data_IF_546228686053
#
_entry.id   IF_546228686053
#
_cell.length_a   1.000
_cell.length_b   1.000
_cell.length_c   1.000
_cell.angle_alpha   90.00
_cell.angle_beta   90.00
_cell.angle_gamma   90.00
#
_symmetry.space_group_name_H-M   'P 1'
#
loop_
_entity.id
_entity.type
_entity.pdbx_description
1 polymer ?
#
# COMPACT_ATOMS: atom_id res chain seq x y z
N UNK A 1 47.25 58.04 -18.05
CA UNK A 1 45.80 56.85 -18.07
C UNK A 1 44.76 57.52 -17.36
N UNK A 2 43.63 57.96 -18.30
CA UNK A 2 42.36 58.34 -17.44
C UNK A 2 41.67 57.22 -16.97
N UNK A 3 41.21 56.81 -16.09
CA UNK A 3 39.81 55.98 -15.68
C UNK A 3 38.46 56.85 -15.68
N UNK A 4 37.82 56.13 -16.90
CA UNK A 4 36.41 56.82 -17.10
C UNK A 4 35.54 56.12 -16.08
N UNK A 5 34.83 56.82 -15.06
CA UNK A 5 33.70 56.28 -14.64
C UNK A 5 32.43 55.95 -15.55
N UNK A 6 31.50 54.68 -15.03
CA UNK A 6 30.39 54.92 -15.98
C UNK A 6 29.21 54.38 -14.82
N UNK A 7 28.15 55.37 -14.93
CA UNK A 7 27.01 56.16 -14.22
C UNK A 7 26.46 55.49 -13.69
N UNK A 8 25.71 55.13 -12.84
CA UNK A 8 24.60 54.52 -11.83
C UNK A 8 23.46 54.62 -12.72
N UNK A 9 22.75 53.52 -13.55
CA UNK A 9 21.45 53.50 -13.52
C UNK A 9 20.36 53.24 -12.37
N UNK A 10 19.72 54.50 -11.58
CA UNK A 10 18.99 53.95 -10.65
C UNK A 10 17.34 53.82 -11.18
N UNK A 11 17.39 52.49 -11.00
CA UNK A 11 15.84 51.88 -11.46
C UNK A 11 14.58 52.55 -9.91
N UNK A 12 13.72 53.18 -10.61
CA UNK A 12 12.82 53.77 -9.87
C UNK A 12 11.63 52.44 -10.51
N UNK A 13 11.16 52.08 -9.61
CA UNK A 13 10.25 51.25 -9.11
C UNK A 13 8.95 52.10 -8.58
N UNK A 14 8.26 52.51 -9.32
CA UNK A 14 6.81 53.12 -8.76
C UNK A 14 6.08 52.06 -8.62
N UNK A 15 5.72 51.45 -6.93
CA UNK A 15 4.36 50.91 -6.74
C UNK A 15 3.28 51.51 -7.41
N UNK A 16 2.18 50.70 -8.06
CA UNK A 16 1.27 51.16 -8.19
C UNK A 16 0.51 49.85 -7.10
N UNK A 17 0.23 50.82 -6.37
CA UNK A 17 -1.22 49.90 -5.66
C UNK A 17 -2.67 50.26 -5.94
N UNK A 18 -2.64 49.14 -6.50
CA UNK A 18 -3.72 48.49 -6.78
C UNK A 18 -4.87 47.50 -6.06
N UNK A 19 -5.76 47.82 -5.14
CA UNK A 19 -6.42 47.58 -4.13
C UNK A 19 -7.67 46.40 -4.72
N UNK A 20 -8.00 45.49 -5.12
CA UNK A 20 -9.10 44.84 -5.52
C UNK A 20 -9.99 45.27 -4.38
N UNK A 21 -11.34 45.92 -4.77
CA UNK A 21 -12.56 45.33 -3.53
C UNK A 21 -13.17 44.06 -3.81
N UNK A 22 -13.00 43.81 -2.57
CA UNK A 22 -13.47 42.54 -2.66
C UNK A 22 -15.53 42.34 -2.90
N UNK A 23 -15.66 41.99 -3.86
CA UNK A 23 -17.32 42.13 -3.95
C UNK A 23 -17.59 40.92 -3.49
N UNK A 24 -18.53 40.65 -1.97
CA UNK A 24 -18.95 39.82 -1.74
C UNK A 24 -20.04 38.98 -2.69
N UNK A 25 -19.81 38.11 -3.13
CA UNK A 25 -20.52 36.97 -4.09
C UNK A 25 -21.09 36.14 -2.75
N UNK A 26 -22.25 36.83 -2.28
CA UNK A 26 -23.26 35.64 -1.90
C UNK A 26 -23.48 34.34 -2.52
N UNK A 27 -23.06 32.99 -2.51
CA UNK A 27 -23.31 32.14 -2.84
C UNK A 27 -24.50 31.30 -2.43
N UNK A 28 -25.66 31.70 -2.66
CA UNK A 28 -27.26 30.26 -2.36
C UNK A 28 -27.28 29.65 -2.85
N UNK A 29 -26.40 28.87 -1.48
CA UNK A 29 -26.81 27.17 -1.97
C UNK A 29 -27.89 26.28 -2.09
N UNK A 30 -28.52 26.41 -3.13
CA UNK A 30 -30.04 25.65 -3.44
C UNK A 30 -29.25 24.24 -3.24
N UNK A 31 -29.68 23.42 -2.26
CA UNK A 31 -29.47 22.04 -1.86
C UNK A 31 -31.02 21.65 -1.84
N UNK A 32 -31.65 20.39 -2.43
CA UNK A 32 -32.85 20.23 -1.72
C UNK A 32 -32.29 19.65 -0.61
N UNK A 33 -33.31 19.53 0.52
CA UNK A 33 -32.89 18.75 1.37
C UNK A 33 -34.06 17.10 1.26
N UNK A 34 -32.90 16.14 1.52
CA UNK A 34 -33.30 14.91 1.04
C UNK A 34 -34.16 14.66 2.77
N UNK A 35 -35.47 13.60 2.44
CA UNK A 35 -35.92 13.30 3.52
C UNK A 35 -35.05 12.26 4.51
N UNK A 36 -35.06 12.90 5.63
CA UNK A 36 -33.83 12.24 7.42
C UNK A 36 -34.86 10.70 7.15
N UNK A 37 -34.33 9.70 6.45
CA UNK A 37 -34.66 8.20 7.20
C UNK A 37 -34.14 8.04 8.30
N UNK A 38 -35.88 8.23 9.31
CA UNK A 38 -35.71 7.54 10.53
C UNK A 38 -35.24 6.09 10.14
N UNK A 39 -34.18 5.12 11.84
CA UNK A 39 -33.88 4.17 12.34
C UNK A 39 -34.69 3.26 12.32
N UNK A 40 -34.83 1.59 12.16
CA UNK A 40 -35.80 1.00 12.49
C UNK A 40 -36.12 0.75 14.04
N UNK A 41 -37.07 1.12 14.74
CA UNK A 41 -37.56 0.63 15.93
C UNK A 41 -37.04 -0.42 16.22
N UNK A 42 -36.20 -1.32 17.16
CA UNK A 42 -36.40 -2.33 17.87
C UNK A 42 -37.79 -3.38 18.20
N UNK A 43 -38.15 -3.92 17.74
CA UNK A 43 -39.42 -4.96 18.30
C UNK A 43 -38.64 -6.20 19.07
N UNK A 44 -39.22 -5.55 20.42
CA UNK A 44 -38.88 -6.41 21.60
C UNK A 44 -39.44 -8.06 21.01
N UNK A 45 -38.98 -9.27 21.08
CA UNK A 45 -39.67 -10.20 20.79
C UNK A 45 -40.00 -10.77 22.38
N UNK A 46 -40.86 -11.15 22.46
CA UNK A 46 -41.29 -11.69 23.65
C UNK A 46 -40.67 -13.09 24.30
N UNK A 47 -40.31 -13.52 25.48
CA UNK A 47 -40.14 -14.72 25.41
C UNK A 47 -41.02 -15.47 26.30
N UNK A 48 -41.80 -16.69 25.20
CA UNK A 48 -42.63 -18.07 25.51
C UNK A 48 -41.44 -18.92 26.14
N UNK A 49 -41.71 -19.19 27.32
CA UNK A 49 -41.08 -20.37 27.74
C UNK A 49 -41.88 -21.50 27.60
N UNK A 50 -41.98 -22.31 27.07
CA UNK A 50 -42.27 -23.84 27.43
C UNK A 50 -41.37 -24.63 27.82
N UNK A 51 -41.83 -25.36 29.30
CA UNK A 51 -41.77 -26.41 29.91
C UNK A 51 -42.10 -27.80 29.55
N UNK A 52 -41.20 -28.51 29.08
CA UNK A 52 -41.28 -29.87 29.03
C UNK A 52 -40.17 -30.82 29.48
N UNK A 53 -41.39 -31.34 30.66
CA UNK A 53 -40.65 -32.30 31.68
C UNK A 53 -40.00 -34.13 30.93
N UNK A 54 -39.22 -34.48 31.43
CA UNK A 54 -38.06 -35.53 31.69
C UNK A 54 -39.35 -36.34 31.28
N UNK A 55 -38.36 -37.69 30.51
CA UNK A 55 -38.89 -39.21 30.65
C UNK A 55 -37.00 -39.81 30.17
N UNK A 56 -36.63 -40.09 31.14
CA UNK A 56 -35.09 -40.64 31.37
C UNK A 56 -35.48 -42.11 30.73
N UNK A 57 -35.02 -42.74 29.87
CA UNK A 57 -34.08 -44.16 29.44
C UNK A 57 -33.00 -44.45 29.04
N UNK A 58 -32.01 -45.32 30.19
CA UNK A 58 -30.86 -45.59 29.67
C UNK A 58 -31.04 -46.44 28.75
N UNK A 59 -29.90 -46.29 27.87
CA UNK A 59 -29.55 -47.16 26.76
C UNK A 59 -28.21 -47.12 26.75
N UNK A 60 -27.15 -47.81 27.51
CA UNK A 60 -26.11 -48.14 26.41
C UNK A 60 -25.63 -48.74 25.63
N UNK A 61 -25.12 -48.31 24.01
CA UNK A 61 -24.78 -48.49 23.31
C UNK A 61 -23.39 -47.59 22.65
N UNK A 62 -21.93 -48.74 23.25
CA UNK A 62 -21.10 -48.26 22.71
C UNK A 62 -20.84 -47.97 20.55
N UNK A 63 -20.79 -46.82 19.97
CA UNK A 63 -20.78 -46.65 19.11
C UNK A 63 -19.30 -45.86 19.04
N UNK A 64 -17.98 -46.13 18.39
CA UNK A 64 -17.64 -45.72 17.92
C UNK A 64 -17.44 -45.09 16.13
N UNK A 65 -17.99 -43.54 16.99
CA UNK A 65 -17.76 -42.53 16.13
C UNK A 65 -16.43 -42.12 15.42
N UNK A 66 -16.36 -42.59 13.88
CA UNK A 66 -15.58 -41.86 13.67
C UNK A 66 -16.48 -40.75 13.14
N UNK A 67 -15.37 -39.75 14.03
CA UNK A 67 -15.52 -38.51 13.54
C UNK A 67 -15.35 -38.16 12.17
N UNK A 68 -16.24 -37.88 11.35
CA UNK A 68 -15.98 -37.13 10.31
C UNK A 68 -15.49 -35.66 10.00
N UNK A 69 -14.21 -35.34 10.17
CA UNK A 69 -14.09 -33.75 10.65
C UNK A 69 -15.25 -32.84 10.03
N UNK A 70 -15.91 -32.35 10.57
CA UNK A 70 -16.30 -31.13 9.84
C UNK A 70 -15.10 -30.02 8.88
N UNK A 71 -15.35 -29.57 7.68
CA UNK A 71 -14.75 -28.95 7.31
C UNK A 71 -14.40 -27.62 7.80
N UNK A 72 -13.40 -27.59 8.27
CA UNK A 72 -12.86 -25.99 8.84
C UNK A 72 -13.32 -25.11 8.27
N UNK A 73 -13.53 -24.38 9.19
CA UNK A 73 -14.37 -23.17 7.94
C UNK A 73 -12.92 -22.15 7.76
N UNK A 74 -12.69 -21.92 6.36
CA UNK A 74 -11.44 -21.34 6.43
C UNK A 74 -10.98 -20.54 6.97
N UNK A 75 -10.82 -20.25 7.72
CA UNK A 75 -9.78 -18.49 8.19
C UNK A 75 -10.22 -17.97 7.12
N UNK A 76 -10.81 -16.74 7.48
CA UNK A 76 -10.66 -15.64 6.86
C UNK A 76 -9.01 -15.12 7.05
N UNK A 77 -8.55 -14.41 5.48
CA UNK A 77 -7.44 -14.42 5.60
C UNK A 77 -6.60 -13.39 6.42
N UNK A 78 -5.76 -13.26 7.53
CA UNK A 78 -4.95 -12.50 7.90
C UNK A 78 -3.72 -12.52 7.70
N UNK A 79 -3.42 -11.21 7.96
CA UNK A 79 -2.13 -10.45 8.07
C UNK A 79 -0.93 -11.33 9.17
N UNK A 80 -0.20 -11.94 8.40
CA UNK A 80 1.08 -12.16 9.32
C UNK A 80 2.41 -11.02 8.81
N UNK A 81 3.00 -11.61 9.94
CA UNK A 81 4.38 -10.16 10.25
C UNK A 81 5.41 -11.29 9.47
N UNK A 82 6.11 -10.43 8.12
CA UNK A 82 7.35 -11.35 7.91
C UNK A 82 8.47 -11.51 8.23
N UNK A 83 9.39 -12.68 8.67
CA UNK A 83 10.81 -12.96 9.51
C UNK A 83 11.34 -12.22 8.57
N UNK A 84 12.15 -11.41 9.47
CA UNK A 84 13.33 -10.44 9.71
C UNK A 84 13.25 -9.24 8.71
N UNK A 85 11.53 -8.77 8.69
CA UNK A 85 11.39 -7.81 7.93
C UNK A 85 11.23 -6.94 8.48
N UNK A 86 11.75 -6.52 9.97
CA UNK A 86 10.83 -5.08 10.92
C UNK A 86 9.91 -5.05 10.65
N UNK A 87 8.95 -5.34 11.51
CA UNK A 87 7.41 -4.77 10.92
C UNK A 87 6.81 -5.00 9.54
N UNK A 88 6.99 -5.43 8.48
CA UNK A 88 6.11 -5.66 7.32
C UNK A 88 5.41 -7.03 7.49
N UNK A 89 3.95 -6.46 7.20
CA UNK A 89 2.80 -7.30 7.13
C UNK A 89 2.55 -7.84 6.38
N UNK A 90 2.03 -8.94 5.95
CA UNK A 90 2.06 -9.69 4.30
C UNK A 90 0.40 -10.23 4.44
N UNK A 91 -0.22 -10.39 3.95
CA UNK A 91 -1.37 -10.81 3.78
C UNK A 91 -1.35 -11.48 1.87
N UNK A 92 -1.76 -13.00 2.11
CA UNK A 92 -1.32 -13.97 1.22
C UNK A 92 -2.85 -13.57 0.09
N UNK A 93 -3.23 -13.12 -1.11
CA UNK A 93 -4.54 -13.14 -1.57
C UNK A 93 -4.15 -14.58 -2.89
N UNK A 94 -3.26 -14.68 -3.09
CA UNK A 94 -3.05 -16.04 -4.12
C UNK A 94 -2.03 -16.62 -4.18
N UNK A 95 -1.55 -17.90 -3.40
CA UNK A 95 -0.37 -18.74 -3.50
C UNK A 95 -0.14 -19.22 -4.92
N UNK A 96 1.03 -18.83 -4.90
CA UNK A 96 1.69 -18.88 -6.41
C UNK A 96 2.22 -20.50 -5.95
N UNK A 97 2.62 -21.27 -7.52
CA UNK A 97 2.62 -22.53 -7.83
C UNK A 97 4.11 -22.91 -8.23
N UNK A 98 4.59 -21.38 -8.63
CA UNK A 98 5.51 -21.55 -9.29
C UNK A 98 7.02 -21.51 -8.41
N UNK A 99 8.41 -21.11 -8.79
CA UNK A 99 9.46 -20.95 -8.10
C UNK A 99 9.55 -20.50 -7.26
N UNK A 100 10.54 -19.84 -6.04
CA UNK A 100 10.70 -19.17 -4.80
C UNK A 100 12.10 -18.47 -5.37
N UNK A 101 12.27 -17.33 -5.04
CA UNK A 101 13.91 -16.82 -4.78
C UNK A 101 14.68 -17.05 -3.74
N UNK A 102 15.52 -17.99 -4.25
CA UNK A 102 16.25 -18.59 -3.25
C UNK A 102 16.51 -18.15 -2.03
N UNK A 103 16.42 -17.87 -0.82
CA UNK A 103 17.35 -17.08 0.19
C UNK A 103 18.67 -17.80 0.28
N UNK A 104 19.22 -18.64 -0.45
CA UNK A 104 20.65 -18.90 -0.19
C UNK A 104 21.73 -18.48 -1.72
N UNK A 105 20.96 -17.60 -3.06
CA UNK A 105 21.90 -17.40 -3.89
C UNK A 105 20.59 -15.82 -3.13
N UNK A 106 20.84 -15.65 -2.56
CA UNK A 106 19.81 -14.03 -2.98
C UNK A 106 20.89 -13.23 -3.74
N UNK A 107 22.18 -13.02 -3.68
CA UNK A 107 23.23 -12.32 -4.84
C UNK A 107 23.29 -13.05 -6.29
N UNK A 108 22.45 -11.69 -7.38
CA UNK A 108 21.96 -11.77 -8.78
C UNK A 108 20.92 -12.79 -8.96
N UNK A 109 19.86 -13.26 -8.23
CA UNK A 109 18.77 -13.15 -8.74
C UNK A 109 17.82 -11.85 -8.97
N UNK A 110 17.63 -11.48 -10.36
CA UNK A 110 16.71 -10.93 -10.95
C UNK A 110 15.35 -11.26 -10.71
N UNK A 111 14.38 -10.38 -10.27
CA UNK A 111 13.00 -10.87 -9.88
C UNK A 111 11.93 -10.02 -10.72
N UNK A 112 10.77 -10.29 -11.43
CA UNK A 112 10.00 -9.28 -12.50
C UNK A 112 8.52 -9.48 -11.42
N UNK A 113 7.87 -8.27 -10.76
CA UNK A 113 6.94 -8.25 -10.57
C UNK A 113 5.85 -7.07 -11.21
N UNK A 114 4.28 -7.82 -10.69
CA UNK A 114 3.17 -6.48 -11.21
C UNK A 114 3.44 -5.84 -9.82
N UNK A 115 2.95 -4.98 -9.59
CA UNK A 115 2.51 -4.01 -8.16
C UNK A 115 1.76 -3.04 -8.74
N UNK A 116 0.87 -2.94 -7.46
CA UNK A 116 -0.23 -2.04 -7.16
C UNK A 116 0.20 -0.89 -6.02
N UNK A 117 0.81 0.37 -5.56
CA UNK A 117 1.19 0.90 -4.76
C UNK A 117 0.33 2.21 -4.47
N UNK A 118 0.10 1.91 -2.78
CA UNK A 118 -0.64 2.76 -2.44
C UNK A 118 0.01 3.52 -1.04
N UNK A 119 -0.62 5.08 -1.02
CA UNK A 119 0.24 5.35 0.38
C UNK A 119 -1.32 5.28 1.49
N UNK A 120 -1.05 5.09 2.15
CA UNK A 120 -2.34 4.60 3.57
C UNK A 120 -2.46 6.45 3.91
N UNK A 121 -1.72 7.26 4.38
CA UNK A 121 -1.68 8.72 4.74
C UNK A 121 -2.33 9.49 3.94
N UNK A 122 -2.56 9.28 2.71
CA UNK A 122 -3.91 10.18 1.68
C UNK A 122 -4.98 8.91 1.22
N UNK A 123 -5.42 8.06 2.68
CA UNK A 123 -6.73 7.19 1.99
C UNK A 123 -6.64 6.27 1.08
N UNK A 124 -5.40 5.85 1.41
CA UNK A 124 -4.92 4.85 0.12
C UNK A 124 -5.14 5.05 -1.09
N UNK A 125 -4.58 6.60 -1.55
CA UNK A 125 -4.40 7.24 -2.65
C UNK A 125 -3.00 6.13 -3.17
N UNK A 126 -3.43 5.87 -4.79
CA UNK A 126 -2.91 5.09 -5.40
C UNK A 126 -1.63 5.76 -6.20
N UNK A 127 -0.23 5.38 -5.87
CA UNK A 127 0.73 6.75 -5.90
C UNK A 127 0.75 6.33 -7.60
N UNK A 128 1.00 4.70 -7.90
CA UNK A 128 1.72 3.82 -8.92
C UNK A 128 1.31 2.22 -9.31
N UNK A 129 1.25 2.30 -10.20
CA UNK A 129 0.84 0.85 -10.76
C UNK A 129 1.52 0.06 -12.12
N UNK A 130 2.65 -0.96 -11.97
CA UNK A 130 2.71 -1.29 -13.48
C UNK A 130 1.74 -1.55 -14.24
N UNK A 131 0.40 -1.62 -14.11
CA UNK A 131 -0.69 -1.79 -14.91
C UNK A 131 -1.01 -0.79 -16.20
N UNK A 132 -0.57 0.79 -15.28
CA UNK A 132 -0.28 1.58 -16.09
C UNK A 132 0.89 1.89 -17.28
N UNK A 133 2.06 0.93 -16.64
CA UNK A 133 2.95 0.80 -17.64
C UNK A 133 3.20 0.00 -19.05
N UNK A 134 2.60 0.67 -19.91
CA UNK A 134 2.17 -0.55 -21.12
C UNK A 134 3.41 -0.19 -22.31
N UNK A 135 3.49 -1.29 -22.75
CA UNK A 135 4.45 -1.22 -24.25
C UNK A 135 4.04 -0.67 -25.29
N UNK A 136 4.29 -1.02 -26.19
CA UNK A 136 3.81 -0.89 -27.79
C UNK A 136 2.79 -1.37 -28.22
N UNK A 137 3.08 -2.72 -27.61
CA UNK A 137 1.49 -3.86 -27.98
C UNK A 137 0.32 -3.58 -26.96
N UNK A 138 0.52 -2.91 -25.49
CA UNK A 138 -0.36 -2.27 -24.72
C UNK A 138 -0.61 -3.24 -23.68
N UNK A 139 0.47 -4.26 -23.90
CA UNK A 139 0.89 -5.10 -22.56
C UNK A 139 1.58 -4.21 -21.12
N UNK A 140 1.22 -4.53 -19.93
CA UNK A 140 1.44 -4.51 -19.09
C UNK A 140 3.19 -4.42 -18.85
N UNK A 141 4.28 -4.27 -18.40
CA UNK A 141 5.15 -3.88 -18.51
C UNK A 141 5.34 -4.12 -16.70
N UNK A 142 6.37 -5.35 -16.35
CA UNK A 142 6.74 -5.58 -14.59
C UNK A 142 7.67 -5.31 -14.96
N UNK A 143 7.94 -4.32 -13.11
CA UNK A 143 9.26 -3.78 -12.73
C UNK A 143 9.81 -5.01 -12.56
N UNK A 144 11.30 -4.81 -12.80
CA UNK A 144 12.45 -5.97 -12.76
C UNK A 144 13.58 -5.28 -11.96
N UNK A 145 13.75 -5.97 -10.88
CA UNK A 145 15.03 -5.23 -10.14
C UNK A 145 15.70 -6.57 -9.44
N UNK A 146 16.81 -6.73 -9.44
CA UNK A 146 17.94 -7.61 -8.89
C UNK A 146 17.64 -7.77 -6.85
N UNK A 147 17.35 -8.71 -6.29
CA UNK A 147 17.13 -8.76 -5.04
C UNK A 147 18.74 -8.86 -4.03
N UNK A 148 18.95 -7.59 -3.38
CA UNK A 148 20.07 -7.59 -2.36
C UNK A 148 20.63 -6.28 -3.22
N UNK A 149 19.86 -5.82 -4.07
CA UNK A 149 20.61 -4.75 -4.64
C UNK A 149 20.67 -2.93 -3.89
N UNK A 150 19.78 -3.29 -3.19
CA UNK A 150 19.85 -2.13 -2.30
C UNK A 150 18.90 -1.07 -2.99
N UNK A 151 18.69 -1.04 -4.39
CA UNK A 151 17.47 0.29 -5.29
C UNK A 151 16.47 0.18 -4.64
N UNK A 152 15.45 -0.79 -4.45
CA UNK A 152 14.41 -1.11 -4.11
C UNK A 152 14.26 -1.02 -2.31
N UNK A 153 13.10 -0.59 -1.94
CA UNK A 153 12.47 -0.31 -1.04
C UNK A 153 12.92 -1.71 -0.20
N UNK A 154 13.42 -2.02 1.04
CA UNK A 154 13.55 -2.85 2.03
C UNK A 154 12.39 -3.97 1.99
N UNK A 155 11.44 -3.31 2.43
CA UNK A 155 10.27 -4.27 2.57
C UNK A 155 9.74 -4.55 1.37
N UNK A 156 9.77 -4.01 -0.23
CA UNK A 156 9.73 -4.96 -1.11
C UNK A 156 10.05 -5.99 -1.36
N UNK A 157 11.63 -6.00 -1.16
CA UNK A 157 12.76 -6.82 -1.23
C UNK A 157 12.11 -8.16 -0.40
N UNK A 158 11.98 -7.60 0.84
CA UNK A 158 11.65 -8.99 2.18
C UNK A 158 10.32 -9.17 1.28
N UNK A 159 9.30 -9.04 0.57
CA UNK A 159 8.08 -9.58 0.19
C UNK A 159 8.30 -10.36 -0.38
N UNK A 160 8.87 -10.01 -1.54
CA UNK A 160 8.89 -11.21 -2.77
C UNK A 160 10.38 -12.53 -2.30
N UNK A 161 10.93 -12.23 -1.64
CA UNK A 161 12.24 -13.23 -1.11
C UNK A 161 11.13 -14.91 -0.69
N UNK A 162 10.14 -14.65 -0.09
CA UNK A 162 8.93 -15.63 0.26
C UNK A 162 7.87 -15.88 -0.74
N UNK A 163 7.89 -15.18 -1.81
CA UNK A 163 6.67 -15.40 -2.78
C UNK A 163 7.31 -16.52 -3.34
N UNK A 164 6.22 -17.38 -4.45
CA UNK A 164 6.77 -17.90 -5.09
C UNK A 164 5.56 -17.36 -7.02
N UNK A 165 6.46 -17.91 -7.83
CA UNK A 165 6.10 -17.39 -8.65
C UNK A 165 4.20 -17.64 -9.00
N UNK A 166 3.80 -16.52 -9.52
CA UNK A 166 2.54 -16.91 -10.29
C UNK A 166 1.28 -16.40 -8.47
N UNK A 167 2.17 -15.86 -7.59
CA UNK A 167 1.62 -15.44 -6.58
C UNK A 167 1.01 -14.33 -6.22
N UNK A 168 0.13 -13.84 -5.32
CA UNK A 168 -0.35 -12.51 -5.20
C UNK A 168 -0.34 -12.06 -3.65
N UNK A 169 0.33 -11.20 -3.20
CA UNK A 169 0.57 -10.54 -1.71
C UNK A 169 0.46 -9.53 -1.85
N UNK A 170 -0.67 -8.74 -0.41
CA UNK A 170 -0.69 -7.74 -0.06
C UNK A 170 0.30 -7.42 1.05
N UNK A 171 0.89 -6.47 1.10
CA UNK A 171 1.87 -5.74 2.21
C UNK A 171 1.81 -4.67 2.47
N UNK A 172 2.17 -4.62 3.87
CA UNK A 172 1.75 -3.31 4.70
C UNK A 172 3.48 -2.81 4.96
N UNK A 173 3.66 -2.06 4.66
CA UNK A 173 5.49 -1.80 4.54
C UNK A 173 5.45 -0.45 5.67
N UNK A 174 5.87 -0.60 6.81
CA UNK A 174 6.40 0.47 7.79
C UNK A 174 7.19 1.60 6.88
N UNK A 175 7.08 2.59 7.81
CA UNK A 175 8.11 3.73 7.17
C UNK A 175 9.96 3.72 7.32
N UNK A 176 10.04 2.79 8.41
CA UNK A 176 11.69 2.14 8.52
C UNK A 176 11.71 1.38 7.60
N UNK A 177 10.90 0.90 6.87
CA UNK A 177 10.97 -0.51 5.27
C UNK A 177 11.03 0.04 4.43
N UNK A 178 10.52 1.20 4.47
CA UNK A 178 9.97 2.06 3.00
C UNK A 178 10.61 2.69 2.64
N UNK A 179 10.14 4.11 2.07
CA UNK A 179 11.18 4.89 1.28
C UNK A 179 12.10 6.07 2.41
N UNK A 180 13.57 5.56 2.24
CA UNK A 180 14.40 6.14 3.10
C UNK A 180 15.02 7.42 2.06
N UNK A 181 14.92 7.46 1.07
CA UNK A 181 15.76 8.58 0.34
C UNK A 181 14.13 8.59 -1.09
N UNK A 182 14.72 9.65 -1.97
CA UNK A 182 13.83 9.80 -3.75
C UNK A 182 14.67 8.78 -4.69
N UNK A 183 15.71 8.22 -4.05
CA UNK A 183 16.47 7.15 -5.15
C UNK A 183 15.97 5.92 -5.24
N UNK A 184 15.22 5.20 -3.99
CA UNK A 184 14.78 4.08 -3.93
C UNK A 184 13.36 3.58 -4.73
N UNK A 185 13.80 2.73 -5.71
CA UNK A 185 12.65 1.71 -6.68
C UNK A 185 11.45 1.01 -5.92
N UNK A 186 10.37 1.72 -6.43
CA UNK A 186 9.85 2.02 -7.48
C UNK A 186 8.74 3.66 -7.26
N UNK A 187 9.54 3.74 -8.31
CA UNK A 187 9.79 5.53 -8.04
C UNK A 187 8.38 5.78 -9.46
N UNK A 188 7.29 6.47 -9.33
CA UNK A 188 6.16 6.78 -10.38
C UNK A 188 7.14 7.37 -11.34
N UNK A 189 6.75 7.06 -12.49
CA UNK A 189 7.23 7.91 -13.85
C UNK A 189 6.36 9.30 -13.56
N UNK A 190 5.23 9.44 -13.40
CA UNK A 190 4.43 10.61 -13.53
C UNK A 190 5.30 11.44 -12.27
N UNK A 191 5.65 12.76 -12.98
CA UNK A 191 6.67 14.07 -12.29
C UNK A 191 5.63 14.49 -11.33
N UNK A 192 4.09 14.61 -11.28
CA UNK A 192 3.24 15.45 -10.21
C UNK A 192 3.34 14.20 -9.06
N UNK A 193 3.10 12.65 -9.28
CA UNK A 193 2.63 11.78 -8.28
C UNK A 193 3.70 11.73 -7.48
N UNK A 194 4.92 11.41 -8.33
CA UNK A 194 6.33 11.05 -7.60
C UNK A 194 6.48 12.47 -6.71
N UNK A 195 6.31 13.78 -6.70
CA UNK A 195 6.67 14.72 -6.54
C UNK A 195 5.46 14.61 -5.08
N UNK A 196 4.35 14.67 -5.42
CA UNK A 196 3.45 14.10 -3.90
C UNK A 196 3.57 13.18 -3.50
N UNK A 197 3.72 12.24 -3.75
CA UNK A 197 4.76 10.82 -3.18
C UNK A 197 5.46 11.35 -1.97
N UNK A 198 6.67 11.98 -2.06
CA UNK A 198 7.97 12.32 -1.55
C UNK A 198 7.80 13.56 -0.79
N UNK A 199 6.65 14.74 -1.68
CA UNK A 199 5.99 15.48 -0.61
C UNK A 199 5.69 15.28 0.74
N UNK A 200 5.10 14.08 0.36
CA UNK A 200 4.04 13.73 1.38
C UNK A 200 5.20 12.53 2.79
N UNK A 201 5.89 11.96 2.16
CA UNK A 201 6.58 10.98 2.80
C UNK A 201 7.59 11.70 3.93
N UNK A 202 8.61 12.18 3.38
CA UNK A 202 9.32 13.15 3.47
C UNK A 202 8.76 15.21 4.00
N UNK A 203 7.91 15.41 4.49
CA UNK A 203 7.33 16.37 5.05
C UNK A 203 7.97 17.15 6.21
N UNK A 204 8.49 17.78 6.22
CA UNK A 204 9.98 18.40 7.57
C UNK A 204 8.61 18.79 8.67
N UNK A 205 7.71 19.25 8.43
CA UNK A 205 6.85 20.23 9.40
C UNK A 205 6.02 18.78 10.23
N UNK A 206 5.56 17.73 9.43
CA UNK A 206 4.89 16.85 9.72
C UNK A 206 5.91 16.00 10.39
N UNK A 207 6.64 15.71 9.80
CA UNK A 207 7.89 14.43 10.33
C UNK A 207 8.31 15.31 11.84
N UNK A 208 8.60 16.88 12.00
CA UNK A 208 8.43 17.30 13.36
C UNK A 208 7.58 17.63 14.35
N UNK A 209 6.18 17.11 14.02
CA UNK A 209 5.18 17.06 14.81
C UNK A 209 4.97 15.65 14.98
N UNK A 210 6.08 14.24 14.81
CA UNK A 210 5.63 13.13 15.32
C UNK A 210 5.19 12.25 14.36
N UNK A 211 4.36 13.11 12.96
CA UNK A 211 3.39 12.28 12.37
C UNK A 211 4.18 11.37 11.53
N UNK A 212 5.58 11.09 11.53
CA UNK A 212 6.64 10.36 11.20
C UNK A 212 6.21 8.59 10.67
N UNK A 213 5.53 8.23 12.07
CA UNK A 213 5.46 6.76 11.90
C UNK A 213 3.58 6.40 11.21
N UNK A 214 2.93 7.68 10.41
CA UNK A 214 2.12 7.20 9.70
C UNK A 214 1.92 7.57 8.39
N UNK A 215 3.14 8.53 8.40
CA UNK A 215 2.94 9.58 6.81
C UNK A 215 3.81 8.23 5.91
N UNK A 216 4.81 7.56 5.80
CA UNK A 216 5.06 6.68 4.94
C UNK A 216 5.02 5.63 5.11
N UNK A 217 3.48 5.13 5.48
CA UNK A 217 3.38 3.38 5.40
C UNK A 217 2.50 3.27 4.01
N UNK A 218 3.55 2.21 3.19
CA UNK A 218 2.82 2.27 2.10
C UNK A 218 2.41 0.69 2.36
N UNK A 219 1.03 0.74 1.13
CA UNK A 219 0.43 -0.31 0.94
C UNK A 219 0.90 -0.97 -0.25
N UNK A 220 1.40 -2.48 -0.94
CA UNK A 220 1.12 -2.63 -2.09
C UNK A 220 0.15 -4.15 -2.04
N UNK A 221 -0.12 -4.14 -3.21
CA UNK A 221 -0.37 -5.23 -3.90
C UNK A 221 0.47 -5.77 -4.85
N UNK A 222 1.59 -7.44 -4.57
CA UNK A 222 2.41 -7.46 -5.35
C UNK A 222 2.34 -8.96 -5.94
N UNK A 223 2.11 -8.75 -7.19
CA UNK A 223 2.38 -10.28 -8.57
C UNK A 223 3.69 -10.31 -8.66
N UNK A 224 4.58 -11.58 -8.09
CA UNK A 224 5.38 -12.16 -8.56
C UNK A 224 5.21 -12.94 -10.13
N UNK A 225 5.73 -12.51 -11.18
CA UNK A 225 5.62 -12.93 -12.41
C UNK A 225 6.89 -14.12 -12.81
N UNK A 226 8.26 -13.64 -12.52
CA UNK A 226 9.30 -14.13 -12.72
C UNK A 226 10.19 -13.97 -12.04
N UNK A 227 11.23 -14.89 -12.09
CA UNK A 227 12.56 -15.04 -11.05
C UNK A 227 13.27 -15.31 -11.88
N UNK A 228 14.56 -14.96 -11.99
CA UNK A 228 15.75 -15.51 -13.17
C UNK A 228 16.78 -15.33 -12.46
N UNK A 229 17.90 -16.27 -12.02
CA UNK A 229 19.53 -16.44 -11.75
C UNK A 229 20.23 -15.74 -12.66
N UNK A 230 20.95 -14.82 -12.20
CA UNK A 230 22.01 -14.53 -13.27
C UNK A 230 23.30 -15.40 -12.73
N UNK A 231 23.64 -16.28 -14.24
CA UNK A 231 24.74 -16.57 -13.83
C UNK A 231 25.79 -15.98 -13.86
N UNK A 232 26.80 -16.17 -12.64
CA UNK A 232 28.26 -15.51 -13.04
C UNK A 232 28.78 -15.87 -13.99
N UNK A 233 29.30 -15.42 -15.24
CA UNK A 233 29.78 -15.22 -16.35
C UNK A 233 31.31 -15.56 -16.23
N UNK A 234 32.01 -15.27 -15.06
CA UNK A 234 33.26 -14.98 -14.35
C UNK A 234 33.89 -16.21 -13.63
N UNK A 235 33.96 -17.53 -14.08
CA UNK A 235 34.59 -18.45 -13.86
C UNK A 235 36.07 -18.29 -15.14
#
# INVERSE_FOLDING_TARGET
>A
MTIQSLPSIRCRCRCMSLHPTFDSISFESRYPLLPAISPPTRRALSLSAVIFTAISTLASSSASSSSLAAPSKSAAPQFFELPDSAGVKALELRIGSGETPSMEISINVKVAVHYYGRLAAKQGWRFDTTYDHKDENGEPIPFTFVLGSGKVIVGMEAAVKSMKVGGIRRVIIPPSQGYQNTSQEPIPPNYFDRQRLFTTIFNPTRLANGEGSSLGILIFDIELVQVRHLSNKFA
#
